data_IF_938784354270
#
_entry.id   IF_938784354270
#
_cell.length_a   1.000
_cell.length_b   1.000
_cell.length_c   1.000
_cell.angle_alpha   90.00
_cell.angle_beta   90.00
_cell.angle_gamma   90.00
#
_symmetry.space_group_name_H-M   'P 1'
#
loop_
_entity.id
_entity.type
_entity.pdbx_description
1 polymer ?
#
# COMPACT_ATOMS: atom_id res chain seq x y z
N UNK A 1 2.56 32.46 6.12
CA UNK A 1 1.68 31.53 5.68
C UNK A 1 0.38 31.60 6.54
N UNK A 2 -0.84 31.22 5.89
CA UNK A 2 -2.26 30.42 6.61
C UNK A 2 -2.32 29.16 6.33
N UNK A 3 -3.28 28.63 6.92
CA UNK A 3 -4.10 27.45 6.97
C UNK A 3 -5.13 27.58 6.29
N UNK A 4 -5.72 27.05 5.19
CA UNK A 4 -6.59 27.35 4.61
C UNK A 4 -7.59 26.13 4.71
N UNK A 5 -7.50 24.69 5.22
CA UNK A 5 -8.14 23.84 5.21
C UNK A 5 -7.04 22.74 6.39
N UNK A 6 -7.30 21.86 7.81
CA UNK A 6 -6.60 21.12 8.17
C UNK A 6 -7.77 20.21 8.47
N UNK A 7 -7.73 19.02 8.12
CA UNK A 7 -8.12 17.72 9.06
C UNK A 7 -7.52 17.72 10.40
N UNK A 8 -6.14 17.62 10.46
CA UNK A 8 -5.59 17.63 11.80
C UNK A 8 -5.57 18.74 12.48
N UNK A 9 -5.56 19.68 12.61
CA UNK A 9 -6.28 20.47 13.41
C UNK A 9 -7.80 20.71 13.83
N UNK A 10 -8.39 20.15 13.62
CA UNK A 10 -10.15 20.50 13.03
C UNK A 10 -10.27 21.82 12.32
N UNK A 11 -9.39 22.55 11.34
CA UNK A 11 -10.21 23.85 10.93
C UNK A 11 -10.58 23.29 9.50
N UNK A 12 -12.00 22.95 9.69
CA UNK A 12 -12.74 23.71 9.07
C UNK A 12 -14.59 23.38 8.84
N UNK A 13 -15.35 24.43 9.43
CA UNK A 13 -16.86 24.28 8.65
C UNK A 13 -16.70 25.49 7.94
N UNK A 14 -16.37 27.12 8.39
CA UNK A 14 -16.91 28.41 8.78
C UNK A 14 -15.80 29.11 7.71
N UNK A 15 -15.18 28.02 6.18
CA UNK A 15 -14.57 28.86 5.73
C UNK A 15 -14.66 29.94 4.91
N UNK A 16 -14.29 31.25 5.29
CA UNK A 16 -14.57 32.79 4.70
C UNK A 16 -15.02 32.40 3.27
N UNK A 17 -15.06 33.11 2.89
CA UNK A 17 -15.56 33.69 1.35
C UNK A 17 -14.44 33.37 0.45
N UNK A 18 -12.96 34.40 1.30
CA UNK A 18 -11.82 34.53 0.45
C UNK A 18 -10.73 32.99 0.19
N UNK A 19 -11.42 31.92 1.63
CA UNK A 19 -10.82 30.60 1.63
C UNK A 19 -11.38 29.90 0.76
N UNK A 20 -12.52 29.90 0.96
CA UNK A 20 -13.50 28.98 -0.23
C UNK A 20 -12.90 29.71 -1.38
N UNK A 21 -12.78 30.68 -1.94
CA UNK A 21 -12.18 30.87 -3.49
C UNK A 21 -10.96 30.46 -3.79
N UNK A 22 -10.23 31.01 -2.54
CA UNK A 22 -8.74 29.76 -3.22
C UNK A 22 -8.46 29.14 -3.18
N UNK A 23 -9.46 28.34 -2.62
CA UNK A 23 -9.48 26.39 -2.72
C UNK A 23 -10.19 26.04 -3.97
N UNK A 24 -11.12 26.73 -4.36
CA UNK A 24 -12.04 26.56 -5.39
C UNK A 24 -10.44 27.09 -6.77
N UNK A 25 -10.00 28.27 -6.68
CA UNK A 25 -8.76 28.48 -7.53
C UNK A 25 -7.50 27.53 -7.85
N UNK A 26 -7.06 27.06 -6.58
CA UNK A 26 -6.12 25.83 -6.31
C UNK A 26 -7.10 24.74 -6.94
N UNK A 27 -8.14 24.23 -6.82
CA UNK A 27 -8.46 23.25 -7.63
C UNK A 27 -8.59 23.43 -9.10
N UNK A 28 -9.03 24.33 -9.57
CA UNK A 28 -9.57 24.29 -11.05
C UNK A 28 -8.24 24.78 -11.83
N UNK A 29 -6.97 25.57 -11.26
CA UNK A 29 -5.91 26.56 -12.30
C UNK A 29 -4.73 26.04 -11.29
N UNK A 30 -4.56 25.12 -10.11
CA UNK A 30 -3.89 24.93 -9.50
C UNK A 30 -2.84 23.67 -10.37
N UNK A 31 -1.11 24.89 -10.76
CA UNK A 31 0.06 23.82 -11.51
C UNK A 31 0.69 23.53 -9.89
N UNK A 32 0.68 21.86 -10.73
CA UNK A 32 2.10 21.17 -9.51
C UNK A 32 3.65 21.81 -9.86
N UNK A 33 4.09 22.36 -9.20
CA UNK A 33 5.59 22.91 -9.46
C UNK A 33 6.40 22.20 -8.90
N UNK A 34 6.36 21.47 -7.63
CA UNK A 34 6.93 20.33 -6.43
C UNK A 34 5.90 19.15 -5.93
N UNK A 35 7.09 18.57 -6.44
CA UNK A 35 5.76 16.89 -5.41
C UNK A 35 6.72 15.97 -4.71
N UNK A 36 6.58 15.83 -3.69
CA UNK A 36 7.31 14.68 -2.97
C UNK A 36 5.94 13.45 -2.43
N UNK A 37 6.42 12.59 -3.20
CA UNK A 37 5.47 11.43 -2.29
C UNK A 37 6.02 10.07 -2.12
N UNK A 38 5.13 9.05 -0.91
CA UNK A 38 5.37 7.95 -0.60
C UNK A 38 4.24 7.34 -1.09
N UNK A 39 4.43 5.75 -1.54
CA UNK A 39 3.51 4.73 -1.88
C UNK A 39 3.18 4.28 -0.40
N UNK A 40 2.01 3.77 -0.25
CA UNK A 40 1.72 3.30 0.80
C UNK A 40 2.00 1.42 -0.23
N UNK A 41 1.65 0.46 1.04
CA UNK A 41 2.23 -0.44 1.05
C UNK A 41 0.94 -1.32 -0.09
N UNK A 42 0.29 -0.83 -1.33
CA UNK A 42 -0.67 -1.47 -2.38
C UNK A 42 0.08 -0.64 -2.89
N UNK A 43 1.22 0.17 -3.09
CA UNK A 43 1.64 0.97 -4.14
C UNK A 43 0.77 2.16 -4.85
N UNK A 44 -0.16 2.28 -3.82
CA UNK A 44 -0.82 3.93 -3.99
C UNK A 44 0.04 4.78 -3.43
N UNK A 45 -0.77 5.93 -3.55
CA UNK A 45 -0.22 7.32 -3.10
C UNK A 45 -0.34 7.00 -1.71
N UNK A 46 -0.07 6.86 -0.45
CA UNK A 46 0.31 7.02 0.88
C UNK A 46 -0.12 8.17 1.35
N UNK A 47 0.93 8.81 1.35
CA UNK A 47 1.23 10.70 1.36
C UNK A 47 2.11 11.20 -0.05
N UNK A 48 1.17 12.15 0.04
CA UNK A 48 1.85 13.28 -0.75
C UNK A 48 1.99 14.74 -0.81
N UNK A 49 2.66 15.50 -1.03
CA UNK A 49 3.44 16.70 -0.36
C UNK A 49 3.56 17.35 -1.78
N UNK A 50 2.32 18.23 -2.23
CA UNK A 50 2.65 19.27 -3.64
C UNK A 50 2.69 20.52 -3.25
N UNK A 51 3.74 21.21 -3.41
CA UNK A 51 3.97 23.14 -3.63
C UNK A 51 3.04 23.20 -5.34
N UNK A 52 2.31 24.04 -4.93
CA UNK A 52 1.15 24.24 -5.86
C UNK A 52 1.30 25.86 -6.17
N UNK A 53 1.22 26.29 -7.72
CA UNK A 53 1.18 27.98 -7.94
C UNK A 53 -0.16 27.75 -8.29
N UNK A 54 -0.94 28.79 -7.67
CA UNK A 54 -2.18 29.14 -8.31
C UNK A 54 -2.42 30.83 -8.73
N UNK A 55 -3.18 31.90 -9.54
CA UNK A 55 -3.94 32.81 -9.25
C UNK A 55 -5.60 32.83 -8.40
N UNK A 56 -6.01 33.66 -7.60
CA UNK A 56 -6.76 33.96 -6.81
C UNK A 56 -8.00 34.59 -8.15
N UNK A 57 -9.12 34.83 -7.81
CA UNK A 57 -10.31 35.23 -8.76
C UNK A 57 -9.93 37.03 -8.98
N UNK A 58 -9.17 37.70 -8.37
CA UNK A 58 -8.78 39.14 -8.73
C UNK A 58 -7.34 39.20 -9.48
N UNK A 59 -7.00 37.80 -9.67
CA UNK A 59 -5.37 37.58 -10.56
C UNK A 59 -4.25 37.70 -9.89
N UNK A 60 -4.41 37.67 -8.17
CA UNK A 60 -3.08 37.85 -7.91
C UNK A 60 -2.43 36.43 -7.97
N UNK A 61 -1.28 35.99 -8.12
CA UNK A 61 -0.34 35.30 -7.77
C UNK A 61 -0.18 34.46 -6.42
N UNK A 62 -0.35 33.30 -6.40
CA UNK A 62 -0.20 32.73 -4.91
C UNK A 62 0.13 30.97 -4.57
N UNK A 63 0.77 30.80 -3.77
CA UNK A 63 1.36 29.99 -3.72
C UNK A 63 0.70 28.59 -2.39
N UNK A 64 0.74 27.59 -2.84
CA UNK A 64 -0.02 26.38 -2.01
C UNK A 64 1.07 25.55 -1.49
N UNK A 65 1.08 24.64 0.14
CA UNK A 65 1.48 23.39 0.17
C UNK A 65 0.49 22.75 0.31
N UNK A 66 -0.20 21.48 -0.47
CA UNK A 66 -0.90 20.40 -0.39
C UNK A 66 -0.46 19.40 0.45
N UNK A 67 -1.38 19.04 1.26
CA UNK A 67 -0.40 17.78 2.25
C UNK A 67 -1.39 16.84 1.70
N UNK A 68 -1.76 15.32 1.20
CA UNK A 68 -2.43 14.54 0.92
C UNK A 68 -2.29 13.41 1.99
N UNK A 69 -2.55 12.83 2.88
CA UNK A 69 -2.36 11.48 3.70
C UNK A 69 -3.24 10.46 4.05
N UNK A 70 -3.04 9.53 4.79
CA UNK A 70 -4.16 9.06 4.79
C UNK A 70 -5.27 9.03 5.77
N UNK A 71 -5.08 9.63 6.71
CA UNK A 71 -5.81 9.83 8.22
C UNK A 71 -5.90 11.53 7.82
N UNK A 72 -5.20 12.31 7.13
CA UNK A 72 -5.73 14.22 6.32
C UNK A 72 -5.53 14.78 5.45
N UNK A 73 -5.79 15.69 5.32
CA UNK A 73 -5.53 16.62 4.36
C UNK A 73 -5.33 17.92 4.61
N UNK A 74 -4.23 18.67 4.54
CA UNK A 74 -3.85 20.22 4.94
C UNK A 74 -3.61 20.77 3.47
N UNK A 75 -3.96 21.80 3.48
CA UNK A 75 -3.61 23.19 2.66
C UNK A 75 -3.35 24.48 3.10
N UNK A 76 -2.01 24.64 2.99
CA UNK A 76 -1.19 26.03 3.71
C UNK A 76 -1.14 26.67 2.40
N UNK A 77 -1.49 27.84 2.58
CA UNK A 77 -1.13 29.03 1.26
C UNK A 77 -0.22 30.46 1.90
N UNK A 78 0.05 30.95 0.79
CA UNK A 78 1.01 32.36 1.20
C UNK A 78 1.01 33.32 -0.12
N UNK A 79 1.30 34.28 0.19
CA UNK A 79 1.50 35.23 -1.55
C UNK A 79 3.26 35.67 -1.51
N UNK A 80 3.92 35.03 -0.67
CA UNK A 80 5.58 34.61 -0.71
C UNK A 80 5.80 33.45 -1.30
N UNK A 81 6.40 33.21 -2.44
CA UNK A 81 7.00 32.01 -2.92
C UNK A 81 8.11 31.22 -1.95
N UNK A 82 8.92 32.37 -1.31
CA UNK A 82 10.02 32.01 -0.62
C UNK A 82 9.76 31.08 0.97
N UNK A 83 8.37 31.75 1.19
CA UNK A 83 7.90 31.00 2.75
C UNK A 83 7.51 30.07 2.20
N UNK A 84 6.21 29.55 0.95
CA UNK A 84 5.65 28.61 0.38
C UNK A 84 7.04 27.48 0.51
N UNK A 85 8.14 27.52 -0.38
CA UNK A 85 9.04 26.30 -0.79
C UNK A 85 10.05 26.25 0.52
N UNK A 86 9.68 27.27 1.48
CA UNK A 86 10.76 27.17 2.51
C UNK A 86 9.77 25.53 3.62
N UNK A 87 8.62 26.18 3.75
CA UNK A 87 7.16 25.34 4.31
C UNK A 87 7.14 23.58 3.77
N UNK A 88 7.00 23.53 2.17
CA UNK A 88 7.35 22.27 1.56
C UNK A 88 8.37 22.05 2.13
N UNK A 89 9.65 22.26 2.19
CA UNK A 89 10.58 21.46 2.79
C UNK A 89 11.02 21.11 4.08
N UNK A 90 10.30 21.94 5.02
CA UNK A 90 10.34 21.97 6.17
C UNK A 90 9.36 20.74 6.17
N UNK A 91 7.89 20.51 5.22
CA UNK A 91 7.02 19.75 5.84
C UNK A 91 7.60 18.36 5.40
N UNK A 92 7.90 17.95 3.97
CA UNK A 92 8.64 17.00 3.48
C UNK A 92 10.24 16.46 4.75
N UNK A 93 10.29 16.99 5.43
CA UNK A 93 11.53 16.92 6.40
C UNK A 93 11.19 16.37 7.78
N UNK A 94 10.20 17.31 8.01
CA UNK A 94 9.63 16.85 9.39
C UNK A 94 8.61 15.54 9.59
N UNK A 95 7.95 15.15 8.19
CA UNK A 95 7.81 13.51 8.05
C UNK A 95 8.95 12.33 8.68
N UNK A 96 10.28 12.87 7.68
CA UNK A 96 11.07 11.75 8.07
C UNK A 96 11.71 11.88 9.74
N UNK A 97 11.41 12.87 10.12
CA UNK A 97 12.12 12.95 11.72
C UNK A 97 10.93 11.92 12.69
N UNK A 98 10.04 11.90 12.29
CA UNK A 98 8.71 11.25 12.79
C UNK A 98 8.77 9.73 13.50
N UNK A 99 9.55 8.85 12.84
CA UNK A 99 9.98 8.32 13.16
C UNK A 99 8.93 6.77 13.97
N UNK A 100 9.23 5.64 13.68
CA UNK A 100 8.53 4.57 13.45
C UNK A 100 7.32 4.36 11.93
N UNK A 101 6.66 5.49 12.02
CA UNK A 101 6.09 5.78 11.22
C UNK A 101 6.16 6.72 9.90
N UNK A 102 7.40 6.94 9.96
CA UNK A 102 7.62 7.98 8.99
C UNK A 102 7.39 7.62 7.79
N UNK A 103 7.04 8.38 6.65
CA UNK A 103 6.46 7.72 5.28
C UNK A 103 8.08 7.70 4.65
N UNK A 104 7.98 6.33 3.84
CA UNK A 104 9.07 6.18 2.61
C UNK A 104 9.00 6.70 1.82
N UNK A 105 9.59 7.92 1.21
CA UNK A 105 9.51 8.92 0.39
C UNK A 105 10.09 8.12 -1.05
N UNK A 106 8.55 7.71 -1.86
CA UNK A 106 9.19 7.03 -2.81
C UNK A 106 9.81 8.06 -4.31
N UNK A 107 9.39 9.70 -4.09
CA UNK A 107 9.99 10.61 -4.70
C UNK A 107 10.59 11.51 -3.68
N UNK A 108 11.27 12.46 -3.71
CA UNK A 108 11.75 14.29 -3.28
C UNK A 108 12.32 14.75 -4.01
N UNK A 109 12.09 15.57 -4.59
CA UNK A 109 13.32 16.45 -4.41
C UNK A 109 13.73 17.77 -3.64
N UNK A 110 13.77 17.21 -2.54
CA UNK A 110 14.36 18.26 -0.97
C UNK A 110 15.52 17.69 -0.81
N UNK A 111 16.64 18.42 -0.65
CA UNK A 111 18.08 17.64 -0.66
C UNK A 111 17.99 17.36 0.75
N UNK A 112 18.84 16.01 1.07
CA UNK A 112 19.16 15.65 1.93
C UNK A 112 17.81 14.49 2.86
N UNK A 113 17.04 14.23 2.12
CA UNK A 113 15.82 13.67 2.34
C UNK A 113 15.87 12.22 1.53
N UNK A 114 15.83 11.04 2.63
CA UNK A 114 16.33 10.05 2.25
C UNK A 114 15.02 9.38 1.18
N UNK A 115 15.42 8.98 -0.09
CA UNK A 115 14.63 8.15 -0.83
C UNK A 115 14.44 7.10 -0.72
N UNK A 116 13.24 6.49 -1.17
CA UNK A 116 12.98 5.02 -0.91
C UNK A 116 14.03 4.33 -1.76
N UNK A 117 15.15 3.18 -1.13
CA UNK A 117 15.99 2.59 -2.05
C UNK A 117 15.48 1.98 -3.11
N UNK A 118 14.26 1.06 -3.19
CA UNK A 118 13.62 -0.11 -3.58
C UNK A 118 12.25 -0.09 -4.51
N UNK A 119 12.02 -0.26 -5.29
CA UNK A 119 10.54 -0.70 -5.91
C UNK A 119 10.71 -2.09 -6.48
N UNK A 120 10.06 -2.73 -5.56
CA UNK A 120 9.41 -4.46 -5.86
C UNK A 120 8.36 -4.56 -6.61
N UNK A 121 8.71 -4.84 -8.13
CA UNK A 121 7.56 -5.50 -8.21
C UNK A 121 7.24 -7.23 -8.53
N UNK A 122 6.07 -7.59 -7.90
CA UNK A 122 6.01 -9.30 -8.10
C UNK A 122 5.01 -9.24 -9.10
N UNK A 123 5.39 -10.52 -9.90
CA UNK A 123 4.31 -11.59 -10.49
C UNK A 123 4.21 -12.70 -10.42
N UNK A 124 2.66 -13.05 -10.47
CA UNK A 124 2.42 -14.30 -9.65
C UNK A 124 2.13 -15.45 -11.28
N UNK A 125 2.19 -16.44 -11.48
CA UNK A 125 1.83 -17.34 -12.16
C UNK A 125 0.33 -18.15 -12.29
N UNK A 126 -0.45 -17.70 -12.65
CA UNK A 126 -1.71 -18.65 -12.44
C UNK A 126 -2.28 -19.12 -13.95
N UNK A 127 -2.41 -20.42 -13.47
CA UNK A 127 -2.85 -21.00 -14.80
C UNK A 127 -2.52 -20.75 -15.89
N UNK A 128 -0.87 -20.16 -16.12
CA UNK A 128 -0.45 -19.98 -17.11
C UNK A 128 -0.11 -18.13 -17.55
N UNK A 129 -1.32 -17.35 -17.02
CA UNK A 129 -1.64 -16.10 -16.85
C UNK A 129 -0.34 -15.77 -15.73
N UNK A 130 -0.13 -14.48 -16.28
CA UNK A 130 0.45 -13.66 -15.15
C UNK A 130 0.13 -12.40 -14.44
N UNK A 131 -0.11 -12.12 -13.30
CA UNK A 131 -0.51 -11.00 -12.79
C UNK A 131 0.67 -10.61 -11.65
N UNK A 132 0.28 -9.07 -12.02
CA UNK A 132 1.46 -8.39 -11.79
C UNK A 132 1.05 -6.91 -10.35
N UNK A 133 1.45 -6.81 -9.26
CA UNK A 133 1.28 -6.12 -8.17
C UNK A 133 2.45 -5.80 -8.38
N UNK A 134 2.79 -4.29 -7.64
CA UNK A 134 3.75 -3.52 -7.24
C UNK A 134 4.01 -2.54 -6.06
N UNK A 135 5.43 -2.53 -5.34
CA UNK A 135 5.13 -2.35 -4.07
C UNK A 135 5.89 -1.54 -4.00
N UNK A 136 6.36 -0.48 -3.46
CA UNK A 136 7.46 0.59 -3.07
C UNK A 136 8.06 0.29 -0.99
N UNK A 137 9.28 0.00 -1.04
CA UNK A 137 9.76 0.17 0.27
C UNK A 137 11.06 0.75 0.19
N UNK A 138 11.96 0.91 1.76
CA UNK A 138 12.87 0.90 2.66
C UNK A 138 13.54 -0.08 2.84
N UNK A 139 14.96 0.00 2.66
CA UNK A 139 15.79 -0.87 3.54
C UNK A 139 15.51 -1.00 4.80
N UNK A 140 15.66 -1.83 5.53
CA UNK A 140 15.62 -2.06 6.66
C UNK A 140 14.30 -2.08 7.21
N UNK A 141 13.74 -1.69 6.50
CA UNK A 141 11.65 -1.55 7.04
C UNK A 141 11.39 -2.89 6.90
N UNK A 142 10.27 -3.90 7.77
CA UNK A 142 9.49 -4.51 7.61
C UNK A 142 8.86 -4.44 5.69
N UNK A 143 9.14 -4.86 4.86
CA UNK A 143 8.63 -5.11 3.28
C UNK A 143 7.48 -5.82 3.89
N UNK A 144 6.11 -5.50 3.57
CA UNK A 144 4.39 -5.83 3.34
C UNK A 144 4.62 -6.23 2.05
N UNK A 145 3.97 -7.31 1.33
CA UNK A 145 3.19 -7.97 0.08
C UNK A 145 2.49 -8.68 0.16
N UNK A 146 1.12 -8.08 -0.19
CA UNK A 146 -0.53 -8.56 0.65
C UNK A 146 -0.45 -8.37 1.67
N UNK A 147 -0.60 -9.91 2.27
CA UNK A 147 -0.41 -9.84 3.82
C UNK A 147 0.85 -10.40 4.31
N UNK A 148 1.70 -10.77 3.50
CA UNK A 148 3.09 -11.15 4.13
C UNK A 148 4.06 -10.14 4.72
N UNK A 149 4.84 -10.16 5.71
CA UNK A 149 6.02 -9.27 5.90
C UNK A 149 6.97 -10.38 5.82
N UNK A 150 8.23 -9.62 5.33
CA UNK A 150 9.42 -9.97 5.09
C UNK A 150 10.58 -9.18 6.08
N UNK A 151 11.15 -9.76 7.24
CA UNK A 151 12.32 -8.62 8.00
C UNK A 151 13.06 -8.25 7.70
N UNK A 152 13.47 -7.04 7.16
CA UNK A 152 14.59 -6.02 6.40
C UNK A 152 16.21 -6.59 7.36
N UNK A 153 16.32 -7.19 7.89
CA UNK A 153 16.92 -7.61 9.59
C UNK A 153 18.02 -8.86 7.94
N UNK A 154 17.26 -9.39 7.24
CA UNK A 154 17.23 -10.41 6.06
C UNK A 154 17.89 -10.04 5.10
N UNK A 155 17.28 -8.55 4.57
CA UNK A 155 17.53 -7.86 3.14
C UNK A 155 19.54 -6.72 3.26
N UNK A 156 20.00 -7.95 3.22
CA UNK A 156 21.21 -7.15 3.19
C UNK A 156 22.03 -6.73 2.08
N UNK A 157 21.59 -7.45 0.83
CA UNK A 157 21.50 -6.71 -1.08
C UNK A 157 20.56 -7.01 -1.70
N UNK A 158 20.02 -6.78 -2.84
CA UNK A 158 19.27 -6.84 -3.84
C UNK A 158 18.78 -8.25 -4.15
N UNK A 159 20.09 -8.85 -4.56
CA UNK A 159 20.03 -10.38 -4.37
C UNK A 159 19.63 -11.37 -3.62
N UNK A 160 19.41 -11.03 -2.62
CA UNK A 160 18.87 -11.48 -1.47
C UNK A 160 17.43 -10.86 -1.14
N UNK A 161 17.23 -10.09 -1.24
CA UNK A 161 15.93 -9.26 -1.12
C UNK A 161 15.10 -10.23 -2.30
N UNK A 162 15.33 -9.98 -3.29
CA UNK A 162 14.61 -10.51 -4.86
C UNK A 162 13.98 -12.01 -3.94
N UNK A 163 14.78 -12.69 -3.52
CA UNK A 163 15.15 -14.20 -3.69
C UNK A 163 14.51 -14.53 -2.41
N UNK A 164 14.57 -13.58 -0.94
CA UNK A 164 14.08 -13.70 -0.12
C UNK A 164 12.58 -13.74 0.27
N UNK A 165 11.93 -12.27 -0.27
CA UNK A 165 10.88 -12.19 -0.73
C UNK A 165 10.10 -12.87 -1.69
N UNK A 166 10.33 -13.40 -2.97
CA UNK A 166 10.15 -14.61 -3.54
C UNK A 166 9.61 -16.14 -2.93
N UNK A 167 10.71 -16.20 -2.21
CA UNK A 167 10.81 -17.67 -1.58
C UNK A 167 9.41 -17.90 -0.32
N UNK A 168 9.07 -16.33 0.71
CA UNK A 168 8.50 -16.26 1.49
C UNK A 168 6.89 -16.05 0.92
N UNK A 169 6.37 -15.20 -0.21
CA UNK A 169 5.58 -15.71 -0.85
C UNK A 169 5.33 -16.78 -1.10
N UNK A 170 6.21 -17.56 -1.98
CA UNK A 170 5.62 -18.97 -2.26
C UNK A 170 5.40 -19.98 -1.14
N UNK A 171 6.35 -20.06 -0.05
CA UNK A 171 6.14 -20.55 0.95
C UNK A 171 4.72 -20.56 1.98
N UNK A 172 4.25 -18.69 1.94
CA UNK A 172 2.71 -18.72 2.47
C UNK A 172 1.58 -19.58 1.06
N UNK A 173 2.24 -18.69 -0.33
CA UNK A 173 1.11 -19.47 -1.09
C UNK A 173 1.01 -21.15 -1.25
N UNK A 174 1.75 -21.94 -0.84
CA UNK A 174 1.75 -23.46 -0.24
C UNK A 174 0.40 -24.04 -0.12
N UNK A 175 0.34 -23.20 1.23
CA UNK A 175 -0.92 -23.59 2.23
C UNK A 175 -2.34 -23.39 1.41
N UNK A 176 -2.34 -22.02 0.73
CA UNK A 176 -3.82 -21.53 -0.05
C UNK A 176 -3.95 -22.72 -1.22
N UNK A 177 -2.40 -22.68 -2.13
CA UNK A 177 -2.57 -23.90 -3.13
C UNK A 177 -3.17 -25.23 -2.65
N UNK A 178 -2.65 -25.77 -1.51
CA UNK A 178 -3.33 -27.10 -0.85
C UNK A 178 -4.54 -26.76 -0.87
N UNK A 179 -4.92 -25.97 0.12
CA UNK A 179 -6.79 -25.64 0.49
C UNK A 179 -7.23 -25.58 -1.15
N UNK A 180 -7.25 -25.09 -1.49
CA UNK A 180 -7.70 -24.93 -3.47
C UNK A 180 -7.49 -26.20 -3.87
N UNK A 181 -6.53 -26.87 -4.12
CA UNK A 181 -6.85 -28.27 -4.74
C UNK A 181 -7.59 -29.58 -3.67
N UNK A 182 -7.64 -29.10 -2.37
CA UNK A 182 -8.49 -29.83 -1.29
C UNK A 182 -10.01 -29.83 -1.66
N UNK A 183 -10.43 -27.88 -1.69
CA UNK A 183 -11.63 -27.90 -2.33
C UNK A 183 -12.22 -28.39 -3.60
N UNK A 184 -11.22 -28.35 -4.41
CA UNK A 184 -11.62 -28.93 -5.81
C UNK A 184 -11.47 -30.57 -6.00
N UNK A 185 -11.07 -30.79 -5.29
CA UNK A 185 -11.03 -32.38 -5.15
C UNK A 185 -11.82 -32.99 -4.44
N UNK A 186 -13.02 -32.21 -3.93
CA UNK A 186 -14.08 -32.38 -3.22
C UNK A 186 -15.56 -32.28 -4.27
N UNK A 187 -15.27 -31.31 -5.02
CA UNK A 187 -16.32 -30.58 -5.62
C UNK A 187 -16.66 -29.27 -5.26
N UNK A 188 -15.83 -28.65 -4.27
CA UNK A 188 -16.41 -27.26 -4.06
C UNK A 188 -15.93 -26.34 -4.58
N UNK A 189 -16.82 -25.29 -4.85
CA UNK A 189 -15.73 -23.87 -5.54
C UNK A 189 -14.33 -23.35 -4.93
N UNK A 190 -13.21 -23.32 -5.47
CA UNK A 190 -12.11 -22.74 -4.92
C UNK A 190 -12.20 -21.36 -4.70
N UNK A 191 -12.19 -20.34 -3.54
CA UNK A 191 -12.08 -18.86 -3.26
C UNK A 191 -10.50 -18.33 -3.60
N UNK A 192 -9.54 -19.51 -3.60
CA UNK A 192 -8.37 -18.81 -4.28
C UNK A 192 -7.66 -19.99 -5.40
N UNK A 193 -7.10 -18.58 -5.94
CA UNK A 193 -6.41 -19.14 -7.55
C UNK A 193 -5.00 -19.82 -7.28
N UNK A 194 -4.70 -20.62 -7.93
CA UNK A 194 -3.68 -21.87 -7.73
C UNK A 194 -2.37 -21.32 -8.68
N UNK A 195 -1.63 -20.89 -7.67
CA UNK A 195 -0.49 -19.78 -8.29
C UNK A 195 0.80 -20.74 -8.25
N UNK A 196 1.78 -21.16 -9.56
CA UNK A 196 2.44 -22.19 -9.63
C UNK A 196 4.03 -21.54 -9.63
N UNK A 197 4.04 -20.07 -9.98
CA UNK A 197 5.89 -19.38 -9.75
C UNK A 197 5.30 -18.20 -9.20
N UNK A 198 6.38 -17.99 -8.24
CA UNK A 198 6.63 -15.73 -7.91
C UNK A 198 7.46 -15.64 -9.01
N UNK A 199 7.29 -14.18 -9.22
CA UNK A 199 9.00 -13.64 -10.14
C UNK A 199 8.83 -12.34 -9.07
N UNK A 200 9.88 -12.14 -8.50
CA UNK A 200 9.89 -10.56 -7.72
C UNK A 200 11.14 -10.38 -8.64
N UNK A 201 10.76 -8.82 -8.67
CA UNK A 201 11.86 -7.70 -9.38
C UNK A 201 11.91 -6.57 -8.32
N UNK A 202 13.07 -6.74 -7.53
CA UNK A 202 13.95 -6.07 -7.04
C UNK A 202 14.86 -4.78 -7.62
N UNK A 203 14.29 -3.44 -7.94
CA UNK A 203 14.90 -2.00 -8.17
C UNK A 203 15.87 -1.22 -7.12
N UNK A 204 16.33 -1.31 -6.95
CA UNK A 204 17.83 -0.12 -6.64
C UNK A 204 17.33 0.93 -7.21
N UNK A 205 17.31 2.21 -6.78
CA UNK A 205 17.13 3.92 -7.43
C UNK A 205 18.56 4.59 -6.53
N UNK A 206 19.19 4.93 -6.40
CA UNK A 206 20.03 5.69 -6.14
C UNK A 206 21.33 6.24 -6.57
N UNK A 207 21.72 7.11 -6.24
CA UNK A 207 22.54 8.33 -6.73
C UNK A 207 23.50 7.93 -7.63
N UNK A 208 24.08 6.15 -7.44
CA UNK A 208 24.85 5.71 -8.76
C UNK A 208 24.11 5.21 -9.84
N UNK A 209 23.11 5.28 -10.31
CA UNK A 209 21.53 4.69 -10.83
C UNK A 209 21.15 3.90 -10.25
N UNK A 210 20.53 3.10 -11.83
CA UNK A 210 19.14 2.09 -11.54
C UNK A 210 19.79 0.67 -11.38
N UNK A 211 19.89 0.23 -10.55
CA UNK A 211 20.12 -1.73 -10.22
C UNK A 211 19.49 -2.47 -9.77
N UNK A 212 18.64 -3.46 -11.05
CA UNK A 212 17.62 -4.13 -10.76
C UNK A 212 18.01 -5.73 -10.52
N UNK A 213 17.65 -6.18 -10.25
CA UNK A 213 17.60 -7.75 -9.65
C UNK A 213 16.28 -8.79 -10.08
N UNK A 214 16.32 -9.70 -10.41
CA UNK A 214 15.03 -10.71 -10.49
C UNK A 214 15.29 -11.79 -9.73
N UNK A 215 14.37 -12.24 -8.90
CA UNK A 215 14.36 -13.45 -8.72
C UNK A 215 12.63 -14.58 -9.13
N UNK A 216 12.92 -15.78 -8.84
CA UNK A 216 12.03 -16.53 -9.27
C UNK A 216 12.06 -17.91 -8.29
N UNK A 217 10.68 -18.34 -7.79
CA UNK A 217 10.65 -19.13 -6.79
C UNK A 217 9.02 -19.62 -7.27
N UNK A 218 9.22 -21.01 -7.68
CA UNK A 218 7.94 -22.41 -8.24
C UNK A 218 7.52 -22.03 -6.65
N UNK A 219 6.21 -22.57 -6.88
CA UNK A 219 5.10 -23.09 -5.63
C UNK A 219 4.86 -24.37 -6.07
N UNK A 220 5.55 -25.46 -5.52
CA UNK A 220 5.42 -27.01 -5.78
C UNK A 220 4.48 -27.37 -5.38
N UNK A 221 3.32 -28.13 -6.68
CA UNK A 221 2.17 -28.44 -6.12
C UNK A 221 1.93 -29.45 -5.76
N UNK A 222 1.68 -29.62 -4.32
CA UNK A 222 1.72 -30.45 -3.65
C UNK A 222 0.32 -31.11 -3.43
N UNK A 223 -0.18 -32.06 -4.09
CA UNK A 223 -1.35 -32.61 -4.70
C UNK A 223 -1.82 -33.37 -3.50
N UNK A 224 -3.13 -33.22 -2.74
CA UNK A 224 -3.33 -33.36 -1.56
C UNK A 224 -3.83 -35.33 -2.10
N UNK A 225 -3.56 -35.92 -1.13
CA UNK A 225 -3.67 -37.88 -0.74
C UNK A 225 -4.84 -38.12 -0.71
N UNK A 226 -5.23 -39.25 -1.17
CA UNK A 226 -6.91 -39.41 -0.78
C UNK A 226 -6.69 -39.43 0.91
N UNK A 227 -6.22 -39.63 1.26
CA UNK A 227 -6.60 -39.47 2.76
C UNK A 227 -6.81 -37.96 3.21
N UNK A 228 -5.75 -37.50 2.55
CA UNK A 228 -6.58 -35.49 2.93
C UNK A 228 -7.98 -35.44 2.37
N UNK A 229 -8.02 -35.60 1.58
CA UNK A 229 -8.93 -35.22 0.56
C UNK A 229 -10.47 -36.36 1.36
N UNK A 230 -10.04 -37.13 2.21
CA UNK A 230 -11.31 -38.22 3.04
C UNK A 230 -11.57 -37.72 4.23
N UNK A 231 -10.69 -36.87 5.00
CA UNK A 231 -10.20 -36.18 6.47
C UNK A 231 -10.86 -34.78 5.93
N UNK A 232 -10.87 -34.29 5.03
CA UNK A 232 -11.53 -32.17 4.51
C UNK A 232 -13.07 -33.25 4.32
N UNK A 233 -13.51 -33.89 3.86
CA UNK A 233 -14.57 -34.55 3.33
C UNK A 233 -14.94 -34.81 4.73
N UNK A 234 -14.90 -35.36 5.92
CA UNK A 234 -15.42 -35.59 6.58
C UNK A 234 -15.44 -34.23 7.93
N UNK A 235 -14.62 -33.26 7.49
CA UNK A 235 -14.38 -32.26 8.36
C UNK A 235 -15.52 -30.93 7.87
N UNK A 236 -16.13 -31.05 6.57
CA UNK A 236 -17.47 -30.34 6.02
C UNK A 236 -18.32 -30.84 6.66
N UNK A 237 -18.84 -32.11 6.32
CA UNK A 237 -19.75 -33.06 6.97
C UNK A 237 -20.18 -32.08 8.47
N UNK A 238 -18.97 -32.19 9.08
CA UNK A 238 -18.97 -32.14 10.62
C UNK A 238 -19.33 -30.83 10.64
N UNK A 239 -19.06 -29.79 10.03
CA UNK A 239 -19.20 -28.25 10.16
C UNK A 239 -20.56 -27.57 9.16
N UNK A 240 -20.95 -28.41 8.80
CA UNK A 240 -22.41 -28.43 8.25
C UNK A 240 -23.40 -29.11 9.22
N UNK A 241 -23.06 -30.21 10.03
CA UNK A 241 -24.34 -30.50 11.12
C UNK A 241 -23.85 -30.06 12.22
N UNK A 242 -23.01 -29.05 12.65
CA UNK A 242 -22.51 -28.04 13.69
C UNK A 242 -23.60 -26.61 13.14
N UNK A 243 -23.64 -26.69 12.00
CA UNK A 243 -23.97 -25.26 11.93
C UNK A 243 -25.46 -25.48 11.53
N UNK A 244 -26.34 -26.58 11.22
CA UNK A 244 -27.59 -26.87 11.59
C UNK A 244 -28.10 -27.96 12.93
N UNK A 245 -27.44 -27.62 13.60
CA UNK A 245 -27.25 -27.47 14.89
C UNK A 245 -28.22 -26.70 15.76
N UNK A 246 -26.61 -25.22 15.60
CA UNK A 246 -26.55 -23.94 15.55
C UNK A 246 -27.84 -23.48 15.42
N UNK A 247 -28.61 -23.12 14.08
CA UNK A 247 -29.46 -22.73 13.14
C UNK A 247 -30.59 -23.62 14.11
N UNK A 248 -30.92 -24.79 14.59
CA UNK A 248 -31.76 -25.43 15.11
C UNK A 248 -32.12 -24.89 16.62
N UNK A 249 -31.07 -25.05 17.07
CA UNK A 249 -31.22 -23.83 18.93
C UNK A 249 -31.30 -22.84 18.78
N UNK A 250 -30.74 -21.65 17.51
CA UNK A 250 -31.80 -20.28 17.26
C UNK A 250 -33.05 -20.42 17.42
N UNK A 251 -33.49 -21.00 16.02
CA UNK A 251 -34.93 -21.38 15.44
C UNK A 251 -35.91 -21.73 17.02
N UNK A 252 -35.29 -22.15 17.73
CA UNK A 252 -36.27 -22.59 19.17
C UNK A 252 -36.24 -21.79 20.38
N UNK A 253 -35.22 -20.82 20.08
CA UNK A 253 -34.91 -19.97 21.12
C UNK A 253 -35.77 -18.39 20.67
N UNK A 254 -36.30 -18.35 19.24
CA UNK A 254 -37.24 -17.19 19.06
C UNK A 254 -38.58 -17.83 18.75
N UNK A 255 -38.80 -18.86 18.41
CA UNK A 255 -40.08 -19.52 18.73
C UNK A 255 -40.65 -19.45 19.78
N UNK A 256 -40.12 -19.16 21.26
CA UNK A 256 -40.65 -18.67 22.39
C UNK A 256 -40.85 -17.32 23.10
N UNK A 257 -41.01 -16.30 22.04
CA UNK A 257 -41.29 -14.79 22.49
C UNK A 257 -42.44 -14.82 21.58
#
# INVERSE_FOLDING_TARGET
>A
MRVLVSTYESVAPDLDEEEREALAALARAGTAMRTSYALDHYGQDGVRITLRQYCTQEGEERWAVVYEGPESTEVTDSADRAEADAAYEDEVRSMVEYGGDAPAWTESDVPGVPIAAYRVVVERQIEGAWDREEVATHLGQTLRVGAHEVDGDDVTDLTKAAAVIARTLAAAQRGDNHDALLSEAVGEPTLTDVVGVFRVTVTWVGEDGEATFTASHAVPEERPTAQQIEEYRRRLTQIAQDQEREFAGHSEETGRL
#
